data_IF_559366033763
#
_entry.id   IF_559366033763
#
_cell.length_a   1.000
_cell.length_b   1.000
_cell.length_c   1.000
_cell.angle_alpha   90.00
_cell.angle_beta   90.00
_cell.angle_gamma   90.00
#
_symmetry.space_group_name_H-M   'P 1'
#
loop_
_entity.id
_entity.type
_entity.pdbx_description
1 polymer ?
#
# COMPACT_ATOMS: atom_id res chain seq x y z
N UNK A 1 5.87 4.50 12.36
CA UNK A 1 6.27 3.63 10.75
C UNK A 1 7.25 2.47 10.79
N UNK A 2 6.15 1.84 10.28
CA UNK A 2 7.33 0.35 10.05
C UNK A 2 7.58 0.07 8.72
N UNK A 3 8.50 -1.23 8.50
CA UNK A 3 9.31 -1.57 7.13
C UNK A 3 8.30 -2.05 6.40
N UNK A 4 6.64 -2.72 7.09
CA UNK A 4 5.44 -2.96 5.91
C UNK A 4 5.48 -1.80 5.29
N UNK A 5 4.95 -0.56 6.13
CA UNK A 5 4.33 0.52 5.70
C UNK A 5 5.56 1.25 4.96
N UNK A 6 6.81 1.32 4.94
CA UNK A 6 7.44 1.69 4.03
C UNK A 6 7.75 1.14 2.00
N UNK A 7 7.46 -0.40 2.58
CA UNK A 7 7.63 -0.99 1.39
C UNK A 7 6.11 -0.84 0.54
N UNK A 8 5.09 -0.39 1.22
CA UNK A 8 3.68 0.22 0.41
C UNK A 8 4.04 1.22 0.12
N UNK A 9 4.26 2.58 1.01
CA UNK A 9 4.73 3.27 -0.15
C UNK A 9 5.56 3.50 -0.72
N UNK A 10 6.29 3.09 -0.94
CA UNK A 10 7.16 2.84 -2.36
C UNK A 10 6.01 2.18 -3.71
N UNK A 11 5.71 1.21 -3.35
CA UNK A 11 5.09 0.65 -4.83
C UNK A 11 3.52 1.65 -4.79
N UNK A 12 2.57 2.08 -3.83
CA UNK A 12 1.93 2.90 -4.24
C UNK A 12 2.24 4.02 -5.09
N UNK A 13 4.03 5.01 -4.54
CA UNK A 13 4.40 5.74 -5.81
C UNK A 13 5.00 5.25 -7.11
N UNK A 14 5.25 4.09 -6.88
CA UNK A 14 5.33 3.53 -8.30
C UNK A 14 4.05 2.75 -9.15
N UNK A 15 3.07 3.33 -8.34
CA UNK A 15 1.60 3.00 -9.07
C UNK A 15 0.84 3.85 -9.56
N UNK A 16 0.02 3.85 -10.21
CA UNK A 16 -1.00 4.89 -10.98
C UNK A 16 -2.04 4.84 -9.93
N UNK A 17 -2.64 4.00 -8.95
CA UNK A 17 -3.26 3.95 -7.86
C UNK A 17 -3.44 2.96 -6.86
N UNK A 18 -3.85 3.34 -5.92
CA UNK A 18 -4.13 2.14 -5.00
C UNK A 18 -4.56 1.39 -5.34
N UNK A 19 -5.34 0.48 -6.21
CA UNK A 19 -6.04 -0.45 -6.42
C UNK A 19 -5.16 -1.22 -7.48
N UNK A 20 -4.30 -0.37 -7.67
CA UNK A 20 -3.21 -1.32 -8.76
C UNK A 20 -1.96 -1.82 -7.74
N UNK A 21 -1.81 -0.85 -6.99
CA UNK A 21 -0.44 -0.91 -5.63
C UNK A 21 -1.26 -2.19 -5.09
N UNK A 22 -2.41 -2.36 -4.55
CA UNK A 22 -3.04 -3.82 -4.19
C UNK A 22 -2.88 -5.16 -4.54
N UNK A 23 -3.31 -4.62 -5.73
CA UNK A 23 -3.45 -5.67 -7.13
C UNK A 23 -1.67 -6.25 -7.33
N UNK A 24 -0.78 -5.82 -7.17
CA UNK A 24 0.84 -5.58 -7.30
C UNK A 24 1.70 -6.49 -6.02
N UNK A 25 0.74 -6.17 -4.79
CA UNK A 25 1.23 -6.44 -3.70
C UNK A 25 0.39 -7.56 -2.97
N UNK A 26 -0.54 -8.30 -4.07
CA UNK A 26 -1.33 -9.40 -3.68
C UNK A 26 -2.02 -9.34 -2.37
N UNK A 27 -2.45 -7.92 -2.40
CA UNK A 27 -3.73 -7.36 -1.02
C UNK A 27 -4.70 -6.98 -1.40
N UNK A 28 -5.89 -6.60 -0.92
CA UNK A 28 -7.07 -5.73 -0.50
C UNK A 28 -6.46 -4.36 -0.90
N UNK A 29 -7.09 -3.59 -2.02
CA UNK A 29 -6.74 -2.35 -1.25
C UNK A 29 -7.07 -1.43 0.06
N UNK A 30 -8.74 -1.82 1.14
CA UNK A 30 -8.73 -2.01 2.01
C UNK A 30 -7.25 -1.85 2.95
N UNK A 31 -6.95 -3.33 2.72
CA UNK A 31 -6.04 -3.99 3.96
C UNK A 31 -4.28 -2.73 3.40
N UNK A 32 -4.48 -2.45 2.15
CA UNK A 32 -3.12 -1.37 2.09
C UNK A 32 -3.69 -0.19 2.44
N UNK A 33 -4.61 0.54 2.49
CA UNK A 33 -5.13 1.64 3.09
C UNK A 33 -5.12 1.61 4.47
N UNK A 34 -5.48 0.66 5.39
CA UNK A 34 -5.66 0.55 6.39
C UNK A 34 -4.26 0.75 7.54
N UNK A 35 -3.29 -0.49 6.23
CA UNK A 35 -1.66 -0.59 6.99
C UNK A 35 -1.21 1.00 6.80
N UNK A 36 -1.07 1.71 6.03
CA UNK A 36 -0.32 2.82 5.94
C UNK A 36 -1.33 4.36 6.53
N UNK A 37 -2.51 4.13 6.41
CA UNK A 37 -2.90 4.74 7.87
C UNK A 37 -2.37 4.80 9.11
N UNK A 38 -2.03 5.77 9.48
CA UNK A 38 -1.84 5.98 11.16
C UNK A 38 -3.29 6.28 11.03
N UNK A 39 -2.94 6.35 13.06
CA UNK A 39 -4.25 7.37 13.22
C UNK A 39 -3.91 8.51 13.36
#
# INVERSE_FOLDING_TARGET
MTILQLKYVIAIASSKSFREAASRLFVSQPALSSTIRSR
#
